data_IF_423207760942
#
_entry.id   IF_423207760942
#
_cell.length_a   1.000
_cell.length_b   1.000
_cell.length_c   1.000
_cell.angle_alpha   90.00
_cell.angle_beta   90.00
_cell.angle_gamma   90.00
#
_symmetry.space_group_name_H-M   'P 1'
#
loop_
_entity.id
_entity.type
_entity.pdbx_description
1 polymer ?
#
# COMPACT_ATOMS: atom_id res chain seq x y z
N UNK A 1 13.13 -41.23 22.11
CA UNK A 1 14.05 -42.50 21.77
C UNK A 1 14.11 -41.60 20.20
N UNK A 2 15.18 -41.59 19.47
CA UNK A 2 15.36 -40.91 17.91
C UNK A 2 15.05 -41.61 17.31
N UNK A 3 14.43 -41.64 16.36
CA UNK A 3 14.47 -42.95 14.92
C UNK A 3 15.38 -42.72 14.03
N UNK A 4 16.64 -42.82 13.93
CA UNK A 4 17.67 -43.20 12.85
C UNK A 4 16.44 -43.35 10.82
N UNK A 5 15.82 -42.44 10.41
CA UNK A 5 15.21 -42.23 9.53
C UNK A 5 15.82 -41.31 8.14
N UNK A 6 16.09 -42.55 7.33
CA UNK A 6 16.59 -41.24 6.09
C UNK A 6 15.70 -40.22 5.50
N UNK A 7 15.79 -39.13 5.60
CA UNK A 7 15.02 -38.34 5.19
C UNK A 7 14.81 -37.80 3.56
N UNK A 8 14.13 -38.42 3.32
CA UNK A 8 13.75 -38.29 1.82
C UNK A 8 12.82 -37.11 1.12
N UNK A 9 13.63 -35.88 0.86
CA UNK A 9 12.67 -34.91 0.34
C UNK A 9 11.96 -35.05 -1.07
N UNK A 10 10.49 -34.68 -1.12
CA UNK A 10 9.80 -34.19 -2.39
C UNK A 10 9.76 -32.82 -2.77
N UNK A 11 10.24 -32.58 -3.78
CA UNK A 11 10.98 -31.45 -3.85
C UNK A 11 10.09 -30.61 -4.49
N UNK A 12 8.35 -31.07 -5.30
CA UNK A 12 7.64 -31.10 -5.74
C UNK A 12 6.55 -30.65 -5.02
N UNK A 13 6.32 -31.42 -3.54
CA UNK A 13 5.45 -30.85 -2.85
C UNK A 13 6.09 -29.51 -2.03
N UNK A 14 7.16 -29.52 -1.23
CA UNK A 14 7.85 -28.68 -0.88
C UNK A 14 7.70 -27.05 -2.19
N UNK A 15 7.78 -26.98 -3.13
CA UNK A 15 7.76 -26.15 -4.33
C UNK A 15 6.10 -26.07 -4.19
N UNK A 16 5.45 -26.82 -3.99
CA UNK A 16 3.81 -26.40 -3.97
C UNK A 16 3.73 -25.43 -2.84
N UNK A 17 3.83 -26.05 -1.50
CA UNK A 17 3.58 -25.55 -0.17
C UNK A 17 3.85 -24.38 0.39
N UNK A 18 5.33 -23.73 -0.93
CA UNK A 18 5.86 -22.43 -0.98
C UNK A 18 5.03 -21.60 -1.72
N UNK A 19 4.37 -21.99 -3.03
CA UNK A 19 3.45 -21.51 -3.64
C UNK A 19 2.44 -20.77 -2.97
N UNK A 20 1.37 -22.19 -1.95
CA UNK A 20 0.47 -21.71 -1.59
C UNK A 20 0.89 -20.94 -0.29
N UNK A 21 1.78 -20.97 0.13
CA UNK A 21 2.05 -19.80 1.64
C UNK A 21 2.04 -18.22 0.68
N UNK A 22 2.67 -18.09 -0.23
CA UNK A 22 3.21 -17.31 -1.38
C UNK A 22 1.86 -16.02 -1.68
N UNK A 23 0.59 -17.33 -2.23
CA UNK A 23 -0.80 -16.81 -2.31
C UNK A 23 -1.65 -16.25 -1.24
N UNK A 24 -1.33 -17.46 0.29
CA UNK A 24 -2.44 -16.59 1.02
C UNK A 24 -1.54 -15.38 1.55
N UNK A 25 0.10 -15.10 1.56
CA UNK A 25 0.64 -14.18 1.85
C UNK A 25 0.06 -12.79 1.02
N UNK A 26 -0.15 -13.01 -0.29
CA UNK A 26 -0.66 -12.04 -0.96
C UNK A 26 -1.66 -11.68 -0.91
N UNK A 27 -2.69 -12.26 -0.62
CA UNK A 27 -3.79 -12.16 -0.21
C UNK A 27 -4.12 -11.63 0.94
N UNK A 28 -3.58 -12.11 1.91
CA UNK A 28 -4.15 -11.56 3.48
C UNK A 28 -3.19 -9.75 3.20
N UNK A 29 -1.71 -9.33 2.35
CA UNK A 29 -1.53 -8.24 2.55
C UNK A 29 -2.49 -7.54 1.29
N UNK A 30 -3.02 -7.39 0.47
CA UNK A 30 -3.84 -7.19 -0.49
C UNK A 30 -5.16 -6.69 0.26
N UNK A 31 -5.59 -8.08 0.97
CA UNK A 31 -7.17 -7.96 1.75
C UNK A 31 -8.07 -6.40 1.99
N UNK A 32 -6.86 -5.81 2.55
CA UNK A 32 -7.10 -4.55 2.70
C UNK A 32 -6.97 -2.86 1.69
N UNK A 33 -6.54 -3.66 0.09
CA UNK A 33 -6.65 -2.37 -0.52
C UNK A 33 -7.59 -2.49 -1.22
N UNK A 34 -8.06 -1.32 -1.16
CA UNK A 34 -9.49 -0.80 -1.75
C UNK A 34 -8.62 -0.55 -2.86
N UNK A 35 -10.44 -0.58 -3.95
CA UNK A 35 -9.77 -0.56 -5.35
C UNK A 35 -9.73 0.49 -6.18
N UNK A 36 -9.42 1.35 -6.11
CA UNK A 36 -9.23 2.78 -6.59
C UNK A 36 -8.72 2.72 -7.85
N UNK A 37 -8.98 3.91 -8.87
CA UNK A 37 -8.60 3.98 -9.98
C UNK A 37 -8.36 5.72 -9.95
N UNK A 38 -6.96 5.85 -9.92
CA UNK A 38 -6.16 7.41 -9.85
C UNK A 38 -5.88 7.80 -11.29
N UNK A 39 -6.71 9.45 -11.35
CA UNK A 39 -6.76 9.97 -12.51
C UNK A 39 -5.67 11.30 -12.57
N UNK A 40 -5.13 11.73 -13.55
CA UNK A 40 -4.71 13.04 -13.04
C UNK A 40 -5.36 14.31 -12.70
N UNK A 41 -4.84 14.74 -11.91
CA UNK A 41 -5.68 16.07 -11.28
C UNK A 41 -6.51 15.60 -9.63
N UNK A 42 -5.59 14.21 -9.52
CA UNK A 42 -6.24 13.79 -8.43
C UNK A 42 -5.43 14.33 -7.07
N UNK A 43 -6.34 14.49 -6.01
CA UNK A 43 -5.70 14.28 -4.27
C UNK A 43 -5.09 13.36 -3.94
N UNK A 44 -3.91 12.98 -3.22
CA UNK A 44 -3.65 11.88 -2.85
C UNK A 44 -2.96 11.84 -1.35
N UNK A 45 -2.99 11.46 -0.62
CA UNK A 45 -2.12 10.83 0.65
C UNK A 45 -1.17 10.31 0.90
N UNK A 46 0.40 10.87 0.81
CA UNK A 46 1.49 9.55 0.91
C UNK A 46 1.83 9.23 2.43
N UNK A 47 1.79 7.45 2.38
CA UNK A 47 2.25 7.01 3.31
C UNK A 47 3.69 7.29 3.63
N UNK A 48 4.00 7.70 5.13
CA UNK A 48 5.12 7.83 5.30
C UNK A 48 5.91 6.97 6.28
N UNK A 49 6.75 6.13 5.57
CA UNK A 49 6.76 4.30 5.86
C UNK A 49 8.56 4.25 5.60
N UNK A 50 9.00 5.68 5.16
CA UNK A 50 10.42 5.44 5.47
C UNK A 50 11.40 5.75 6.64
N UNK A 51 12.16 4.80 7.45
CA UNK A 51 12.61 4.58 8.56
C UNK A 51 11.67 4.75 9.61
N UNK A 52 12.50 5.15 10.66
CA UNK A 52 11.79 5.05 12.44
C UNK A 52 11.07 6.13 12.35
N UNK A 53 9.36 5.74 12.77
CA UNK A 53 8.92 7.01 12.88
C UNK A 53 8.38 7.13 14.63
N UNK A 54 8.41 8.23 14.71
CA UNK A 54 7.65 8.37 16.52
C UNK A 54 6.03 7.86 16.18
N UNK A 55 5.50 7.27 17.47
CA UNK A 55 4.16 7.14 17.78
C UNK A 55 3.30 8.38 17.67
N UNK A 56 4.45 9.31 17.75
CA UNK A 56 2.75 11.16 17.56
C UNK A 56 2.93 11.54 16.20
N UNK A 57 3.97 10.98 15.36
CA UNK A 57 4.12 11.71 13.92
C UNK A 57 2.80 10.98 13.00
N UNK A 58 2.53 12.05 11.94
CA UNK A 58 1.83 11.55 11.27
C UNK A 58 1.76 10.78 10.27
N UNK A 59 0.76 9.24 10.03
CA UNK A 59 1.30 8.37 9.15
C UNK A 59 0.87 8.77 7.77
N UNK A 60 0.77 9.83 7.86
CA UNK A 60 0.32 10.01 6.00
C UNK A 60 1.07 11.50 6.15
N UNK A 61 1.21 12.18 5.11
CA UNK A 61 1.87 13.27 4.68
C UNK A 61 1.40 13.79 3.35
N UNK A 62 0.98 15.25 3.88
CA UNK A 62 0.48 15.88 2.27
C UNK A 62 -0.80 15.62 1.79
N UNK A 63 -1.52 16.85 1.11
CA UNK A 63 -2.11 16.59 -0.18
C UNK A 63 -1.22 17.16 -1.39
N UNK A 64 -1.07 15.48 -2.38
CA UNK A 64 -0.16 15.87 -3.53
C UNK A 64 -1.18 15.98 -4.56
N UNK A 65 -1.02 16.73 -5.35
CA UNK A 65 -1.62 16.51 -6.31
C UNK A 65 -1.13 15.46 -7.36
N UNK A 66 -1.72 14.57 -8.24
CA UNK A 66 -1.08 13.19 -9.19
C UNK A 66 -1.07 14.09 -10.62
N UNK A 67 0.53 14.49 -11.14
CA UNK A 67 0.44 14.97 -12.31
C UNK A 67 0.15 13.83 -13.34
N UNK A 68 0.50 12.87 -13.07
CA UNK A 68 0.38 11.69 -14.32
C UNK A 68 0.44 10.44 -14.29
N UNK A 69 -0.55 9.43 -14.08
CA UNK A 69 -0.63 8.25 -14.03
C UNK A 69 0.26 7.05 -15.02
N UNK A 70 0.93 5.96 -14.54
CA UNK A 70 1.96 4.93 -15.35
C UNK A 70 1.03 3.98 -15.25
N UNK A 71 1.20 3.17 -16.45
CA UNK A 71 1.12 1.81 -16.59
C UNK A 71 1.12 0.91 -15.62
N UNK A 72 2.92 1.16 -15.35
CA UNK A 72 3.71 0.50 -14.77
C UNK A 72 2.74 0.57 -12.73
N UNK A 73 1.32 1.07 -12.32
CA UNK A 73 1.31 1.20 -11.20
C UNK A 73 2.03 2.39 -10.20
N UNK A 74 2.79 3.31 -11.49
CA UNK A 74 3.35 4.66 -10.23
C UNK A 74 2.53 5.79 -10.67
N UNK A 75 2.36 6.35 -9.77
CA UNK A 75 2.10 7.83 -10.02
C UNK A 75 3.35 9.33 -9.89
N UNK A 76 2.89 9.83 -11.38
CA UNK A 76 3.79 11.14 -10.42
C UNK A 76 3.25 12.03 -9.84
N UNK A 77 4.03 12.61 -8.29
CA UNK A 77 3.44 13.85 -8.05
C UNK A 77 3.76 14.56 -7.61
N UNK A 78 3.27 15.51 -7.93
CA UNK A 78 3.75 17.34 -7.30
C UNK A 78 4.17 17.41 -5.60
N UNK A 79 4.94 17.62 -5.40
CA UNK A 79 5.59 17.92 -4.30
C UNK A 79 5.45 19.85 -4.06
N UNK A 80 5.43 20.28 -5.09
CA UNK A 80 5.85 22.00 -5.39
C UNK A 80 6.89 22.04 -5.47
N UNK A 81 8.02 21.79 -4.65
CA UNK A 81 9.53 21.78 -5.05
C UNK A 81 9.91 21.26 -6.13
N UNK A 82 9.46 19.83 -6.10
CA UNK A 82 10.13 19.15 -7.07
C UNK A 82 8.63 17.86 -7.30
N UNK A 83 9.10 16.83 -8.74
CA UNK A 83 7.89 15.94 -8.78
C UNK A 83 8.86 14.59 -8.43
N UNK A 84 8.01 13.59 -8.21
CA UNK A 84 8.37 12.53 -7.13
C UNK A 84 7.28 11.66 -8.11
N UNK A 85 8.34 9.90 -8.36
CA UNK A 85 7.34 9.15 -8.83
C UNK A 85 7.30 7.85 -7.44
N UNK A 86 6.20 7.56 -7.28
CA UNK A 86 5.84 6.39 -6.35
C UNK A 86 5.04 5.47 -6.83
N UNK A 87 5.17 4.60 -6.00
CA UNK A 87 3.83 3.58 -5.73
C UNK A 87 2.92 3.93 -5.08
N UNK A 88 1.36 3.62 -6.39
CA UNK A 88 0.09 3.61 -6.05
C UNK A 88 0.27 2.74 -4.65
N UNK A 89 1.10 1.96 -4.11
CA UNK A 89 0.96 0.89 -2.73
C UNK A 89 1.02 2.14 -1.71
N UNK A 90 1.41 3.31 -1.93
CA UNK A 90 2.28 3.95 -0.79
C UNK A 90 1.21 5.83 -0.73
N UNK A 91 0.32 5.24 -1.68
CA UNK A 91 -0.36 6.59 -1.67
C UNK A 91 -2.26 5.94 -1.45
N UNK A 92 -2.74 7.11 -0.45
CA UNK A 92 -4.34 6.35 -0.18
C UNK A 92 -5.00 8.07 -1.41
N UNK A 93 -6.24 7.76 -1.97
CA UNK A 93 -7.31 8.90 -2.24
C UNK A 93 -7.52 9.81 -1.20
N UNK A 94 -7.39 11.09 -1.16
CA UNK A 94 -7.52 12.12 -0.37
C UNK A 94 -9.34 11.53 0.17
N UNK A 95 -9.53 11.88 1.19
CA UNK A 95 -10.71 11.61 2.01
C UNK A 95 -12.19 12.83 1.36
N UNK A 96 -11.63 13.95 0.64
CA UNK A 96 -12.82 15.01 0.15
C UNK A 96 -13.10 14.20 -1.28
N UNK A 97 -12.29 13.75 -1.64
CA UNK A 97 -12.62 13.09 -3.03
C UNK A 97 -13.40 11.36 -3.19
N UNK A 98 -13.42 11.13 -1.79
CA UNK A 98 -14.38 9.79 -1.38
C UNK A 98 -15.99 9.80 -1.05
N UNK A 99 -16.21 11.24 -0.84
CA UNK A 99 -17.80 11.57 -0.78
C UNK A 99 -17.89 11.44 1.06
N UNK A 100 -17.18 11.06 1.71
CA UNK A 100 -16.82 11.27 3.20
C UNK A 100 -16.95 12.24 3.52
N UNK A 101 -17.43 13.16 3.17
CA UNK A 101 -17.64 14.68 3.80
C UNK A 101 -17.59 14.47 5.44
N UNK A 102 -16.84 14.67 6.34
CA UNK A 102 -16.58 15.53 7.81
C UNK A 102 -17.64 16.73 8.02
N UNK A 103 -19.15 15.87 8.56
CA UNK A 103 -20.03 17.28 9.05
C UNK A 103 -18.86 17.62 10.30
N UNK A 104 -18.41 18.95 9.77
CA UNK A 104 -18.34 19.76 10.97
C UNK A 104 -18.99 19.63 11.92
N UNK A 105 -19.93 19.06 12.74
CA UNK A 105 -20.87 19.71 13.59
C UNK A 105 -19.59 20.97 14.55
N UNK A 106 -20.42 22.41 14.11
CA UNK A 106 -20.07 23.37 15.11
C UNK A 106 -21.03 23.66 15.91
N UNK A 107 -20.34 22.92 16.97
CA UNK A 107 -20.65 23.31 18.53
C UNK A 107 -20.74 24.51 18.82
N UNK A 108 -22.26 25.74 18.65
CA UNK A 108 -22.23 26.42 19.58
C UNK A 108 -22.07 26.75 20.89
#
# INVERSE_FOLDING_TARGET
MIADIAHRTDWAEQYKRKLDQVARHNQRENSKRRDWTFNPGDRVLLKNDDGVQSKMAPLYSGQYEVIAVRDNGTLVLNKGRYVETIHIRRVIPDKEQRGEGCQQVEDL
#
